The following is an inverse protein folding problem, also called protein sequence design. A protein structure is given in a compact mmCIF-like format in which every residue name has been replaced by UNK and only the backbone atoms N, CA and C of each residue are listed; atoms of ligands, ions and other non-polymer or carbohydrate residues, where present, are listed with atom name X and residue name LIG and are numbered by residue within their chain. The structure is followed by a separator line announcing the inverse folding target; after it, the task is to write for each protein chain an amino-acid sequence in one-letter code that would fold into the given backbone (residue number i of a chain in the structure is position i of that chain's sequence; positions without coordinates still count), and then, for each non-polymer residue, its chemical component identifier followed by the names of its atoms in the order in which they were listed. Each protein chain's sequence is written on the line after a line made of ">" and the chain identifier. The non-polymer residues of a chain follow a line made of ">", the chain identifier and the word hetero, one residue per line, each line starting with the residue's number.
data_IF_913336977758
#
_entry.id   IF_913336977758
#
_cell.length_a   1.000
_cell.length_b   1.000
_cell.length_c   1.000
_cell.angle_alpha   90.00
_cell.angle_beta   90.00
_cell.angle_gamma   90.00
#
_symmetry.space_group_name_H-M   'P 1'
#
loop_
_entity.id
_entity.type
_entity.pdbx_description
1 polymer ?
#
# COMPACT_ATOMS: atom_id res chain seq x y z
N UNK A 1 6.24 9.29 0.68
CA UNK A 1 6.56 8.61 -0.40
C UNK A 1 7.32 7.90 0.04
N UNK A 2 7.42 6.55 0.66
CA UNK A 2 8.26 5.52 1.22
C UNK A 2 8.79 5.16 -0.19
N UNK A 3 10.26 4.43 0.25
CA UNK A 3 11.16 3.96 -1.01
C UNK A 3 11.20 2.71 -1.64
N UNK A 4 11.32 2.21 -2.63
CA UNK A 4 10.87 0.76 -2.93
C UNK A 4 11.43 -0.12 -2.34
N UNK A 5 12.53 -0.38 -1.09
CA UNK A 5 13.04 -0.60 -0.38
C UNK A 5 12.22 -0.56 0.91
N UNK A 6 11.35 0.09 1.44
CA UNK A 6 10.49 -0.22 2.70
C UNK A 6 9.16 -1.05 1.65
N UNK A 7 8.52 -0.94 0.27
CA UNK A 7 7.25 -0.97 -0.17
C UNK A 7 7.97 -2.50 0.24
N UNK A 8 8.91 -3.09 -0.77
CA UNK A 8 9.64 -4.45 -0.68
C UNK A 8 9.53 -5.54 0.95
N UNK A 9 10.27 -4.39 1.35
CA UNK A 9 9.68 -4.71 3.04
C UNK A 9 8.48 -5.45 3.99
N UNK A 10 7.55 -4.23 3.41
CA UNK A 10 6.43 -4.19 3.71
C UNK A 10 5.80 -5.88 2.75
N UNK A 11 5.79 -6.05 1.95
CA UNK A 11 5.62 -7.22 1.16
C UNK A 11 6.47 -8.44 1.67
N UNK A 12 7.16 -8.69 1.85
CA UNK A 12 7.86 -9.29 2.64
C UNK A 12 7.42 -9.49 4.32
N UNK A 13 7.08 -8.77 5.00
CA UNK A 13 6.25 -8.80 6.16
C UNK A 13 5.17 -9.72 6.12
N UNK A 14 4.21 -8.96 5.01
CA UNK A 14 2.70 -9.38 4.79
C UNK A 14 2.54 -11.07 4.33
N UNK A 15 3.91 -11.47 3.09
CA UNK A 15 3.89 -12.65 2.90
C UNK A 15 4.42 -13.70 4.13
N UNK A 16 4.89 -13.33 4.89
CA UNK A 16 5.68 -13.82 6.16
C UNK A 16 4.25 -14.26 6.79
N UNK A 17 3.43 -13.50 6.88
CA UNK A 17 2.09 -13.25 8.32
C UNK A 17 1.17 -14.33 7.14
N UNK A 18 0.98 -13.86 6.15
CA UNK A 18 -0.43 -14.48 5.25
C UNK A 18 0.65 -16.07 4.45
N UNK A 19 1.77 -16.12 4.25
CA UNK A 19 1.86 -17.64 3.68
C UNK A 19 2.22 -18.68 4.97
N UNK A 20 3.11 -18.04 5.63
CA UNK A 20 3.96 -18.78 6.90
C UNK A 20 3.09 -18.91 7.98
N UNK A 21 2.49 -17.84 8.38
CA UNK A 21 2.21 -17.89 9.80
C UNK A 21 0.24 -18.02 9.65
N UNK A 22 -0.11 -18.37 8.55
CA UNK A 22 -1.30 -18.59 7.97
C UNK A 22 -2.49 -17.63 8.32
N UNK A 23 -1.95 -15.95 8.99
CA UNK A 23 -3.29 -15.21 9.14
C UNK A 23 -3.59 -14.69 8.40
N UNK A 24 -5.14 -14.15 8.40
CA UNK A 24 -6.01 -13.62 7.22
C UNK A 24 -6.05 -12.52 7.21
N UNK A 25 -5.83 -12.09 6.02
CA UNK A 25 -5.49 -10.75 5.25
C UNK A 25 -5.83 -9.34 5.81
N UNK A 26 -7.25 -9.54 6.61
CA UNK A 26 -7.59 -8.57 6.79
C UNK A 26 -7.17 -8.47 8.77
N UNK A 27 -6.64 -9.66 9.20
CA UNK A 27 -6.00 -9.51 10.05
C UNK A 27 -4.82 -8.70 10.64
N UNK A 28 -3.76 -9.58 8.94
CA UNK A 28 -2.28 -8.57 8.51
C UNK A 28 -2.58 -7.23 8.84
N UNK A 29 -3.73 -6.73 7.59
CA UNK A 29 -3.96 -5.18 7.56
C UNK A 29 -4.09 -4.31 8.47
N UNK A 30 -5.09 -4.53 9.40
CA UNK A 30 -5.62 -3.84 10.27
C UNK A 30 -4.23 -3.96 11.62
N UNK A 31 -3.54 -5.34 11.76
CA UNK A 31 -2.26 -5.34 12.48
C UNK A 31 -1.70 -4.19 11.80
N UNK A 32 -1.49 -4.07 10.76
CA UNK A 32 -0.16 -3.62 10.37
C UNK A 32 -0.61 -1.39 10.58
N UNK A 33 -1.93 -1.63 10.52
CA UNK A 33 -2.19 0.01 10.06
C UNK A 33 -2.27 0.33 11.71
N UNK A 34 -2.31 -0.50 12.50
CA UNK A 34 -3.08 -0.16 14.25
C UNK A 34 -1.52 -0.27 14.59
N UNK A 35 -0.32 -0.86 14.05
CA UNK A 35 1.03 -0.80 14.74
C UNK A 35 1.56 0.59 15.06
N UNK A 36 2.57 0.46 16.01
CA UNK A 36 3.29 1.55 16.46
C UNK A 36 3.88 2.91 15.05
N UNK A 37 4.28 2.34 13.91
CA UNK A 37 4.73 2.97 12.65
C UNK A 37 4.03 2.40 11.56
N UNK A 38 2.57 2.66 11.70
CA UNK A 38 1.62 2.06 10.51
C UNK A 38 2.40 2.35 8.97
N UNK A 39 2.21 1.91 7.58
CA UNK A 39 2.51 2.23 6.66
C UNK A 39 1.24 3.47 6.04
N UNK A 40 1.86 3.99 5.21
CA UNK A 40 0.54 4.78 4.28
C UNK A 40 -0.33 3.88 3.77
N UNK A 41 -1.88 4.12 4.16
CA UNK A 41 -2.73 3.13 3.82
C UNK A 41 -2.21 2.48 2.70
N UNK A 42 -2.47 3.32 1.38
CA UNK A 42 -2.36 2.90 -0.10
C UNK A 42 -0.94 2.21 -0.47
N UNK A 43 -0.12 2.56 0.30
CA UNK A 43 0.70 1.17 0.22
C UNK A 43 0.35 -0.02 0.65
N UNK A 44 0.01 0.12 1.97
CA UNK A 44 -0.78 -1.17 2.28
C UNK A 44 -2.15 -1.67 1.02
N UNK A 45 -2.51 -1.59 0.50
CA UNK A 45 -3.67 -1.81 -0.33
C UNK A 45 -2.47 -2.03 -1.47
N UNK A 46 -1.97 -1.05 -2.06
CA UNK A 46 -1.05 -1.49 -3.03
C UNK A 46 -0.01 -3.18 -2.91
N UNK A 47 0.99 -2.89 -1.75
CA UNK A 47 1.51 -4.17 -0.87
C UNK A 47 0.46 -5.32 -1.62
N UNK A 48 -0.55 -5.83 -0.60
CA UNK A 48 -1.56 -6.17 -0.86
C UNK A 48 -2.05 -7.02 -1.87
N UNK A 49 -2.48 -6.28 -3.02
CA UNK A 49 -3.07 -6.17 -4.42
C UNK A 49 -1.57 -6.91 -5.33
N UNK A 50 -0.48 -6.42 -4.96
CA UNK A 50 0.77 -7.15 -5.25
C UNK A 50 0.88 -8.79 -5.15
N UNK A 51 0.89 -8.86 -3.78
CA UNK A 51 0.98 -10.24 -3.15
C UNK A 51 -0.44 -10.88 -3.40
N UNK A 52 -1.48 -10.58 -4.04
CA UNK A 52 -2.87 -11.20 -4.47
C UNK A 52 -2.76 -11.62 -5.85
N UNK A 53 -1.71 -10.97 -6.83
CA UNK A 53 -1.37 -11.31 -8.07
C UNK A 53 -0.49 -12.06 -8.10
N UNK A 54 0.59 -11.95 -7.58
CA UNK A 54 1.88 -13.12 -7.11
C UNK A 54 0.96 -14.73 -7.10
N UNK A 55 0.18 -14.52 -5.77
CA UNK A 55 -0.61 -16.26 -5.44
C UNK A 55 -1.22 -16.42 -6.48
N UNK A 56 -1.97 -15.74 -7.05
CA UNK A 56 -2.88 -16.21 -8.54
C UNK A 56 -1.73 -16.92 -9.12
N UNK A 57 -0.50 -16.21 -9.76
CA UNK A 57 0.18 -16.99 -10.45
C UNK A 57 0.98 -18.64 -10.18
N UNK A 58 0.92 -19.02 -9.06
CA UNK A 58 0.73 -20.23 -8.51
C UNK A 58 0.13 -21.04 -8.74
N UNK A 59 -1.08 -20.83 -9.38
CA UNK A 59 -1.72 -21.75 -10.01
C UNK A 59 -2.26 -22.98 -8.99
N UNK A 60 -1.91 -22.89 -7.61
CA UNK A 60 -2.28 -23.30 -6.45
C UNK A 60 -3.70 -23.10 -5.94
N UNK A 61 -4.77 -24.30 -5.66
CA UNK A 61 -6.40 -23.66 -5.10
C UNK A 61 -6.34 -23.04 -4.07
N UNK A 62 -5.06 -23.78 -3.23
CA UNK A 62 -5.34 -22.37 -1.71
C UNK A 62 -4.77 -21.42 -1.86
N UNK A 63 -3.42 -20.95 -2.48
CA UNK A 63 -3.16 -19.71 -3.02
C UNK A 63 -3.90 -19.22 -3.60
N UNK A 64 -4.96 -19.75 -4.53
CA UNK A 64 -6.06 -18.99 -5.45
C UNK A 64 -6.74 -18.30 -4.11
N UNK A 65 -7.49 -19.25 -3.34
CA UNK A 65 -8.34 -18.80 -2.55
C UNK A 65 -7.90 -17.54 -1.80
N UNK A 66 -6.48 -17.85 -0.93
CA UNK A 66 -5.93 -16.71 -0.18
C UNK A 66 -5.89 -15.54 -1.48
N UNK A 67 -5.07 -15.79 -2.47
CA UNK A 67 -5.03 -14.14 -3.34
C UNK A 67 -6.52 -13.88 -3.62
N UNK A 68 -7.22 -14.74 -3.32
CA UNK A 68 -9.06 -14.38 -3.74
C UNK A 68 -9.37 -12.69 -2.40
N UNK A 69 -8.94 -13.81 -1.15
CA UNK A 69 -9.22 -12.77 -0.07
C UNK A 69 -8.21 -11.86 0.21
N UNK A 70 -7.03 -11.71 0.04
CA UNK A 70 -6.24 -10.79 -0.48
C UNK A 70 -6.84 -9.26 -1.33
N UNK A 71 -7.05 -9.54 -2.39
CA UNK A 71 -8.19 -8.45 -3.63
C UNK A 71 -9.17 -8.16 -2.55
N UNK A 72 -10.63 -9.06 -2.41
CA UNK A 72 -11.35 -8.50 -1.28
C UNK A 72 -11.02 -7.61 -0.37
N UNK A 73 -10.05 -7.97 0.57
CA UNK A 73 -9.67 -7.02 1.69
C UNK A 73 -9.46 -5.57 1.03
N UNK A 74 -8.09 -5.69 0.15
CA UNK A 74 -7.60 -4.73 -0.50
C UNK A 74 -8.89 -3.63 -1.13
N UNK A 75 -10.09 -4.36 -1.78
CA UNK A 75 -11.06 -3.94 -1.80
C UNK A 75 -11.80 -3.08 -1.10
N UNK A 76 -12.12 -3.84 0.22
CA UNK A 76 -12.83 -3.20 1.12
C UNK A 76 -11.78 -1.94 1.85
N UNK A 77 -10.73 -2.45 1.99
CA UNK A 77 -9.62 -1.32 2.55
C UNK A 77 -9.45 0.25 1.64
N UNK A 78 -9.70 0.19 -0.04
CA UNK A 78 -9.62 0.91 -0.48
C UNK A 78 -11.35 1.87 -0.57
N UNK A 79 -12.25 1.35 -0.22
CA UNK A 79 -13.83 1.78 -0.15
C UNK A 79 -13.62 2.65 1.01
N UNK A 80 -12.81 1.71 2.02
CA UNK A 80 -13.13 2.56 3.50
C UNK A 80 -11.98 4.12 3.44
N UNK A 81 -10.97 3.90 2.53
CA UNK A 81 -10.28 5.52 2.03
C UNK A 81 -11.19 6.12 1.44
N UNK A 82 -12.11 6.00 0.45
CA UNK A 82 -12.85 6.77 0.26
C UNK A 82 -13.82 7.23 0.70
N UNK A 83 -14.25 6.53 1.54
CA UNK A 83 -15.19 7.13 2.87
C UNK A 83 -14.93 8.07 3.79
N UNK A 84 -13.03 7.86 3.85
CA UNK A 84 -12.44 8.91 4.75
C UNK A 84 -12.45 10.08 3.74
N UNK A 85 -12.62 10.18 2.83
CA UNK A 85 -12.34 11.45 2.10
C UNK A 85 -11.01 11.26 1.19
N UNK A 86 -10.51 10.12 1.31
CA UNK A 86 -9.76 9.51 -0.06
C UNK A 86 -9.50 10.09 -0.94
N UNK A 87 -9.32 10.91 -1.96
CA UNK A 87 -9.83 10.74 -3.47
C UNK A 87 -8.27 10.57 -4.48
N UNK A 88 -8.97 10.25 -5.35
CA UNK A 88 -7.62 9.51 -6.93
C UNK A 88 -7.49 10.93 -7.60
N UNK A 89 -7.61 11.95 -7.38
CA UNK A 89 -7.56 13.24 -7.62
C UNK A 89 -5.72 13.71 -7.56
N UNK A 90 -5.24 13.77 -8.76
CA UNK A 90 -3.83 14.53 -8.71
C UNK A 90 -3.26 15.50 -7.48
N UNK A 91 -2.63 15.06 -6.84
CA UNK A 91 -2.06 16.47 -5.76
C UNK A 91 -1.87 17.76 -6.70
N UNK A 92 -2.55 18.65 -6.06
CA UNK A 92 -2.25 20.00 -6.28
C UNK A 92 -0.84 20.21 -6.28
N UNK A 93 0.06 19.96 -7.54
CA UNK A 93 1.25 20.86 -7.23
C UNK A 93 1.48 21.71 -6.58
N UNK A 94 2.24 22.07 -5.74
CA UNK A 94 2.49 23.32 -4.44
C UNK A 94 3.30 24.12 -5.68
N UNK A 95 2.68 25.64 -5.83
CA UNK A 95 3.29 26.04 -7.14
C UNK A 95 4.47 27.03 -6.30
N UNK A 96 4.56 26.95 -4.82
CA UNK A 96 5.17 27.74 -4.61
C UNK A 96 6.75 27.76 -4.44
N UNK A 97 7.53 26.41 -4.71
CA UNK A 97 8.69 26.06 -4.46
C UNK A 97 9.23 26.53 -5.48
N UNK A 98 8.78 26.83 -6.58
CA UNK A 98 9.90 26.77 -7.88
C UNK A 98 10.12 28.27 -8.16
N UNK A 99 9.13 29.37 -7.30
CA UNK A 99 9.33 30.66 -7.81
C UNK A 99 10.30 31.45 -7.03
N UNK A 100 10.69 30.81 -5.80
CA UNK A 100 11.99 30.82 -5.04
C UNK A 100 13.45 30.33 -4.93
N UNK A 101 13.37 29.38 -5.69
CA UNK A 101 14.67 28.97 -6.05
C UNK A 101 15.07 30.13 -8.05
N UNK A 102 14.16 30.25 -8.64
CA UNK A 102 14.44 31.56 -10.09
C UNK A 102 15.02 32.61 -9.25
N UNK A 103 13.94 33.18 -8.15
CA UNK A 103 14.62 34.45 -7.40
C UNK A 103 15.66 34.86 -7.28
N UNK A 104 16.21 33.67 -6.42
CA UNK A 104 17.56 33.39 -6.03
C UNK A 104 18.63 33.36 -6.96
N UNK A 105 18.89 32.33 -8.41
CA UNK A 105 19.36 32.18 -9.41
C UNK A 105 19.55 33.82 -10.03
N UNK A 106 18.83 34.38 -9.91
CA UNK A 106 18.85 36.18 -10.48
C UNK A 106 19.28 36.50 -10.08
N UNK A 107 19.49 36.64 -8.58
CA UNK A 107 20.06 37.89 -7.67
C UNK A 107 21.55 36.98 -7.76
N UNK A 108 22.00 36.32 -8.30
CA UNK A 108 23.73 35.56 -8.56
C UNK A 108 24.27 36.10 -9.34
#
# INVERSE_FOLDING_TARGET
>A
MGTSEDQDKLEETIIQQLVFDRQNPGTVVRGLLSGPNPPDPLQAVFALTTIAADLAGWHEPDLQDLSSRCFEEATLMICELWAEGFRLTKPKATKDQTAEQEENRKRS
#
